data_IF_067863785460
#
_entry.id   IF_067863785460
#
_cell.length_a   1.000
_cell.length_b   1.000
_cell.length_c   1.000
_cell.angle_alpha   90.00
_cell.angle_beta   90.00
_cell.angle_gamma   90.00
#
_symmetry.space_group_name_H-M   'P 1'
#
loop_
_entity.id
_entity.type
_entity.pdbx_description
1 polymer ?
#
# COMPACT_ATOMS: atom_id res chain seq x y z
N UNK A 1 -13.63 -1.22 1.03
CA UNK A 1 -12.84 -1.68 0.00
C UNK A 1 -11.78 -3.27 0.92
N UNK A 2 -11.77 -4.25 0.24
CA UNK A 2 -11.16 -5.47 1.16
C UNK A 2 -9.59 -5.34 1.28
N UNK A 3 -8.96 -5.84 1.95
CA UNK A 3 -7.53 -5.95 2.15
C UNK A 3 -6.58 -5.79 0.48
N UNK A 4 -6.85 -6.56 0.02
CA UNK A 4 -6.38 -6.79 -1.42
C UNK A 4 -6.66 -5.89 -2.05
N UNK A 5 -7.78 -5.08 -2.70
CA UNK A 5 -8.22 -4.19 -2.83
C UNK A 5 -7.08 -2.71 -2.64
N UNK A 6 -7.20 -2.83 -0.99
CA UNK A 6 -5.83 -1.54 -0.11
C UNK A 6 -4.98 -2.02 -0.78
N UNK A 7 -4.24 -3.41 -0.68
CA UNK A 7 -2.96 -3.28 -1.33
C UNK A 7 -2.48 -2.62 -2.48
N UNK A 8 -3.59 -2.94 -3.70
CA UNK A 8 -3.17 -2.68 -4.46
C UNK A 8 -3.43 -1.02 -5.07
N UNK A 9 -4.39 -0.68 -4.18
CA UNK A 9 -4.14 1.42 -4.36
C UNK A 9 -3.07 1.70 -3.30
N UNK A 10 -2.32 0.71 -2.33
CA UNK A 10 -1.18 1.48 -2.27
C UNK A 10 -0.08 0.98 -3.01
N UNK A 11 0.24 -0.12 -3.95
CA UNK A 11 0.93 -0.48 -5.21
C UNK A 11 0.78 0.58 -6.23
N UNK A 12 -0.17 0.93 -6.43
CA UNK A 12 -0.45 2.02 -7.53
C UNK A 12 -0.26 3.54 -7.01
N UNK A 13 -0.62 3.76 -5.93
CA UNK A 13 0.23 4.85 -5.62
C UNK A 13 1.34 5.00 -5.84
N UNK A 14 2.09 3.90 -5.01
CA UNK A 14 3.96 4.01 -4.62
C UNK A 14 4.49 3.76 -6.27
N UNK A 15 4.19 3.36 -6.80
CA UNK A 15 4.34 2.67 -8.81
C UNK A 15 4.10 4.20 -9.12
N UNK A 16 2.87 4.87 -8.97
CA UNK A 16 2.78 6.11 -9.92
C UNK A 16 3.74 7.15 -9.24
N UNK A 17 3.90 7.52 -8.02
CA UNK A 17 4.96 8.36 -7.50
C UNK A 17 6.45 7.90 -8.17
N UNK A 18 6.85 6.63 -7.82
CA UNK A 18 7.84 6.68 -8.48
C UNK A 18 8.45 7.01 -9.97
N UNK A 19 7.27 6.63 -11.16
CA UNK A 19 7.31 6.84 -12.18
C UNK A 19 7.37 8.72 -12.59
N UNK A 20 6.84 9.07 -11.96
CA UNK A 20 6.86 10.86 -11.79
C UNK A 20 8.29 10.89 -11.53
N UNK A 21 8.69 10.51 -10.52
CA UNK A 21 10.12 10.92 -9.99
C UNK A 21 11.07 10.48 -10.86
N UNK A 22 10.93 9.55 -11.57
CA UNK A 22 12.07 9.24 -12.87
C UNK A 22 11.78 9.84 -14.13
N UNK A 23 10.50 10.35 -14.50
CA UNK A 23 10.20 11.10 -15.44
C UNK A 23 10.91 12.38 -15.04
N UNK A 24 10.89 13.01 -14.14
CA UNK A 24 11.34 14.07 -13.53
C UNK A 24 13.24 14.50 -13.46
N UNK A 25 13.79 13.20 -13.81
CA UNK A 25 15.23 12.97 -13.72
C UNK A 25 15.68 13.13 -12.33
N UNK A 26 14.42 13.48 -11.13
CA UNK A 26 14.71 13.28 -10.01
C UNK A 26 15.11 12.16 -9.12
N UNK A 27 16.52 12.65 -8.59
CA UNK A 27 16.87 11.42 -7.84
C UNK A 27 16.02 11.54 -6.39
N UNK A 28 15.20 12.15 -5.91
CA UNK A 28 14.37 11.70 -4.48
C UNK A 28 12.87 11.19 -5.31
N UNK A 29 12.28 10.45 -4.63
CA UNK A 29 11.12 9.66 -4.48
C UNK A 29 10.43 10.20 -3.39
N UNK A 30 9.07 11.03 -3.85
CA UNK A 30 8.10 11.23 -2.66
C UNK A 30 8.02 9.80 -1.97
N UNK A 31 7.62 10.21 -0.52
CA UNK A 31 7.16 9.14 0.57
C UNK A 31 5.49 9.40 0.85
N UNK A 32 4.87 8.44 0.82
CA UNK A 32 3.25 8.70 1.34
C UNK A 32 2.59 8.48 2.19
N UNK A 33 1.55 8.39 3.16
CA UNK A 33 0.98 7.74 4.16
C UNK A 33 -0.37 7.94 3.77
N UNK A 34 -0.81 6.36 3.49
CA UNK A 34 -2.08 6.01 3.66
C UNK A 34 -3.18 5.91 4.69
N UNK A 35 -3.87 6.48 5.41
CA UNK A 35 -4.87 6.61 6.15
C UNK A 35 -6.06 5.91 5.65
N UNK A 36 -6.21 4.78 6.52
CA UNK A 36 -7.58 3.50 6.22
C UNK A 36 -7.97 3.42 7.82
N UNK A 37 -9.40 3.55 7.90
CA UNK A 37 -10.15 3.24 9.05
C UNK A 37 -10.50 1.58 9.15
N UNK A 38 -10.08 0.96 9.98
CA UNK A 38 -10.75 -0.07 10.75
C UNK A 38 -10.77 -0.72 11.51
N UNK A 39 -12.37 -1.47 11.47
CA UNK A 39 -12.76 -1.93 13.06
C UNK A 39 -13.29 -0.56 13.87
N UNK A 40 -13.45 0.74 13.41
CA UNK A 40 -13.38 2.17 13.68
C UNK A 40 -12.65 2.61 14.08
N UNK A 41 -11.59 2.18 14.15
CA UNK A 41 -9.82 2.85 14.40
C UNK A 41 -9.16 3.30 13.13
N UNK A 42 -8.22 4.52 13.03
CA UNK A 42 -7.76 4.88 11.43
C UNK A 42 -6.34 4.73 12.05
N UNK A 43 -5.91 4.23 11.40
CA UNK A 43 -3.98 3.98 11.47
C UNK A 43 -3.73 4.19 10.04
N UNK A 44 -2.02 4.31 9.73
CA UNK A 44 -1.21 4.47 8.51
C UNK A 44 -0.41 2.96 8.38
N UNK A 45 -0.25 2.15 7.29
CA UNK A 45 0.78 1.29 7.70
C UNK A 45 0.98 0.80 6.01
N UNK A 46 2.10 0.25 6.02
CA UNK A 46 2.54 -0.51 4.28
C UNK A 46 1.88 -1.57 4.37
N UNK A 47 1.29 -1.48 3.55
CA UNK A 47 0.50 -2.57 2.35
C UNK A 47 1.23 -3.26 1.10
N UNK A 48 2.01 -3.31 1.21
CA UNK A 48 3.05 -3.90 -0.26
C UNK A 48 3.54 -5.35 0.07
N UNK A 49 3.94 -6.21 -0.91
CA UNK A 49 3.97 -7.45 -1.07
C UNK A 49 5.89 -7.21 0.36
N UNK A 50 5.83 -8.08 1.48
CA UNK A 50 7.09 -7.97 1.98
C UNK A 50 7.90 -9.25 0.43
N UNK A 51 9.20 -7.83 0.27
CA UNK A 51 10.20 -8.25 0.06
C UNK A 51 11.35 -9.50 -0.07
N UNK A 52 10.89 -9.58 1.27
CA UNK A 52 11.23 -10.69 2.60
C UNK A 52 10.84 -11.72 2.59
N UNK A 53 11.16 -13.11 2.43
CA UNK A 53 10.32 -14.60 2.59
C UNK A 53 10.45 -14.66 4.05
N UNK A 54 10.48 -14.12 5.17
CA UNK A 54 10.28 -14.35 6.43
C UNK A 54 9.50 -12.95 7.46
N UNK A 55 8.59 -13.38 7.88
CA UNK A 55 8.03 -12.83 8.56
C UNK A 55 8.45 -13.42 10.06
N UNK A 56 8.95 -12.37 11.09
CA UNK A 56 8.96 -12.90 12.84
C UNK A 56 7.34 -12.37 12.85
N UNK A 57 6.69 -13.23 13.75
CA UNK A 57 5.81 -13.24 14.36
C UNK A 57 6.12 -13.17 15.44
N UNK A 58 5.48 -12.36 16.46
CA UNK A 58 5.56 -11.81 17.42
C UNK A 58 4.71 -12.61 18.61
N UNK A 59 4.54 -13.59 18.87
CA UNK A 59 2.93 -13.54 19.72
C UNK A 59 3.07 -13.51 21.34
N UNK A 60 2.19 -13.01 22.46
CA UNK A 60 2.11 -13.08 23.62
C UNK A 60 1.21 -13.71 24.09
N UNK A 61 2.01 -14.70 24.56
CA UNK A 61 1.03 -15.95 25.89
C UNK A 61 1.25 -15.17 26.92
N UNK A 62 -0.32 -15.58 27.46
CA UNK A 62 -0.31 -14.82 28.62
C UNK A 62 1.05 -14.98 30.01
N UNK A 63 1.62 -15.20 29.53
CA UNK A 63 2.98 -15.91 30.20
C UNK A 63 4.10 -14.60 30.22
N UNK A 64 3.78 -13.43 29.37
CA UNK A 64 5.12 -12.81 28.83
C UNK A 64 6.16 -13.24 27.85
N UNK A 65 5.86 -14.88 27.37
CA UNK A 65 6.46 -15.61 26.58
C UNK A 65 6.51 -15.04 25.42
N UNK A 66 7.68 -14.18 24.64
CA UNK A 66 7.52 -13.60 23.34
C UNK A 66 8.46 -15.24 22.41
N UNK A 67 6.39 -15.60 21.72
CA UNK A 67 6.78 -16.80 20.80
C UNK A 67 7.40 -15.94 19.23
N UNK A 68 8.38 -16.39 18.91
CA UNK A 68 8.80 -16.04 17.47
C UNK A 68 8.37 -17.48 16.57
N UNK A 69 7.68 -16.98 15.24
CA UNK A 69 7.27 -17.86 14.47
C UNK A 69 7.62 -17.17 12.85
N UNK A 70 8.56 -17.95 12.26
CA UNK A 70 8.91 -17.69 11.34
C UNK A 70 7.76 -18.05 10.15
N UNK A 71 7.01 -17.49 9.74
CA UNK A 71 6.41 -18.08 8.00
C UNK A 71 6.68 -17.53 7.14
N UNK A 72 6.94 -18.87 6.03
CA UNK A 72 7.52 -18.67 4.59
C UNK A 72 6.48 -17.92 3.71
N UNK A 73 6.75 -17.14 3.09
CA UNK A 73 5.86 -16.41 2.04
C UNK A 73 6.62 -16.49 0.93
N UNK A 74 5.19 -17.32 -0.10
CA UNK A 74 5.73 -17.52 -1.58
C UNK A 74 6.41 -16.34 -2.42
N UNK A 75 7.41 -16.40 -2.65
CA UNK A 75 7.85 -15.15 -3.82
C UNK A 75 7.11 -15.13 -5.17
N UNK A 76 6.91 -16.19 -5.57
CA UNK A 76 6.77 -16.37 -7.52
C UNK A 76 5.23 -15.41 -7.72
N UNK A 77 4.36 -14.96 -6.35
CA UNK A 77 2.81 -14.38 -6.96
C UNK A 77 3.39 -12.56 -6.89
N UNK A 78 4.39 -12.44 -6.52
CA UNK A 78 4.29 -10.55 -6.26
C UNK A 78 4.44 -10.16 -7.58
N UNK A 79 5.20 -11.02 -8.54
CA UNK A 79 5.25 -10.11 -9.78
C UNK A 79 3.95 -10.39 -10.85
N UNK A 80 3.27 -11.29 -10.71
CA UNK A 80 2.24 -11.31 -10.95
C UNK A 80 0.98 -10.78 -10.82
N UNK A 81 0.64 -10.59 -9.53
CA UNK A 81 0.19 -9.50 -8.94
C UNK A 81 0.68 -7.80 -9.35
N UNK A 82 1.84 -7.64 -8.87
CA UNK A 82 2.27 -6.05 -9.24
C UNK A 82 2.10 -5.88 -11.55
N UNK A 83 2.37 -6.46 -12.31
CA UNK A 83 2.53 -5.90 -13.41
C UNK A 83 1.19 -5.60 -14.30
N UNK A 84 0.24 -5.97 -14.13
CA UNK A 84 -1.19 -5.51 -14.52
C UNK A 84 -1.01 -3.97 -13.77
N UNK A 85 -1.25 -3.60 -12.95
CA UNK A 85 -1.19 -2.19 -12.08
C UNK A 85 -0.04 -1.45 -13.00
N UNK A 86 0.98 -2.34 -12.45
CA UNK A 86 2.34 -1.30 -13.66
C UNK A 86 1.71 -1.13 -15.02
N UNK A 87 1.30 -1.67 -15.56
CA UNK A 87 1.39 -1.42 -16.75
C UNK A 87 0.07 -0.71 -17.08
N UNK A 88 -1.07 -0.87 -16.00
CA UNK A 88 -2.29 0.56 -16.03
C UNK A 88 -1.40 1.91 -15.54
N UNK A 89 -1.15 1.75 -15.10
CA UNK A 89 -0.27 3.35 -14.39
C UNK A 89 0.89 3.67 -16.04
N UNK A 90 1.18 3.15 -16.23
CA UNK A 90 2.14 3.06 -17.37
C UNK A 90 1.35 3.94 -18.93
N UNK A 91 0.06 3.09 -18.75
CA UNK A 91 -0.72 3.11 -19.84
C UNK A 91 -1.59 4.65 -19.86
N UNK A 92 -2.25 4.48 -18.73
CA UNK A 92 -3.35 5.80 -18.74
C UNK A 92 -2.24 7.01 -18.17
N UNK A 93 -0.91 7.67 -17.68
CA UNK A 93 -0.18 8.39 -17.76
C UNK A 93 0.74 8.43 -17.94
N UNK A 94 0.80 7.99 -19.75
CA UNK A 94 2.53 7.56 -20.13
C UNK A 94 2.42 9.27 -20.96
N UNK A 95 1.62 9.59 -21.50
CA UNK A 95 1.60 10.45 -22.41
C UNK A 95 1.08 12.16 -22.05
N UNK A 96 1.16 12.53 -20.90
CA UNK A 96 0.69 13.76 -20.39
C UNK A 96 1.44 14.35 -19.43
N UNK A 97 2.87 13.72 -19.33
CA UNK A 97 3.77 14.42 -18.53
C UNK A 97 4.45 15.63 -19.05
N UNK A 98 3.71 16.99 -19.19
CA UNK A 98 3.47 18.32 -19.28
C UNK A 98 3.10 18.99 -17.69
N UNK A 99 4.07 18.35 -16.76
CA UNK A 99 3.77 19.33 -15.95
C UNK A 99 3.08 18.90 -14.41
N UNK A 100 3.81 18.87 -13.10
CA UNK A 100 3.17 18.57 -11.73
C UNK A 100 2.27 19.23 -11.25
N UNK A 101 1.89 20.26 -11.77
CA UNK A 101 0.96 20.89 -11.01
C UNK A 101 -0.46 20.97 -10.70
N UNK A 102 -1.02 20.04 -11.30
CA UNK A 102 -2.66 20.06 -10.97
C UNK A 102 -2.99 18.60 -10.61
N UNK A 103 -2.31 17.39 -10.37
CA UNK A 103 -2.13 16.11 -9.98
C UNK A 103 -2.07 15.64 -8.52
N UNK A 104 -0.71 16.24 -8.51
CA UNK A 104 0.10 15.60 -7.20
C UNK A 104 -0.39 16.91 -5.97
N UNK A 105 -0.33 17.90 -6.54
CA UNK A 105 -0.86 18.98 -5.60
C UNK A 105 -2.27 18.80 -4.59
N UNK A 106 -2.85 18.25 -5.20
CA UNK A 106 -4.30 17.50 -4.49
C UNK A 106 -4.14 16.17 -4.47
N UNK A 107 -3.31 15.38 -3.52
CA UNK A 107 -3.44 13.92 -2.91
C UNK A 107 -4.79 13.32 -3.04
N UNK A 108 -5.96 14.20 -2.78
CA UNK A 108 -7.28 13.55 -2.59
C UNK A 108 -8.12 12.95 -4.01
N UNK A 109 -7.39 13.91 -5.17
CA UNK A 109 -8.24 13.59 -6.32
C UNK A 109 -7.28 12.38 -7.32
N UNK A 110 -6.04 12.67 -6.94
CA UNK A 110 -5.35 11.68 -6.72
C UNK A 110 -5.61 10.31 -6.98
N UNK A 111 -6.02 10.22 -5.26
CA UNK A 111 -6.57 8.97 -4.44
C UNK A 111 -7.81 8.17 -5.08
N UNK A 112 -8.73 9.38 -5.63
CA UNK A 112 -9.77 9.06 -6.42
C UNK A 112 -10.11 8.63 -7.79
N UNK A 113 -9.14 8.81 -8.61
CA UNK A 113 -8.40 8.34 -9.94
C UNK A 113 -7.74 7.02 -9.84
N UNK A 114 -7.13 6.69 -8.92
CA UNK A 114 -6.37 5.48 -8.25
C UNK A 114 -7.27 4.84 -8.14
N UNK A 115 -8.24 5.11 -7.12
CA UNK A 115 -9.30 4.27 -6.54
C UNK A 115 -10.35 3.38 -7.87
N UNK A 116 -10.82 4.51 -9.01
CA UNK A 116 -11.31 4.21 -9.76
C UNK A 116 -10.51 3.44 -10.62
N UNK A 117 -9.10 3.76 -11.20
CA UNK A 117 -8.64 2.73 -11.94
C UNK A 117 -8.27 1.32 -11.54
N UNK A 118 -8.21 1.00 -10.41
CA UNK A 118 -8.02 -0.41 -9.44
C UNK A 118 -9.79 -0.68 -9.55
N UNK A 119 -10.50 -0.62 -9.69
CA UNK A 119 -11.74 -1.00 -9.94
C UNK A 119 -11.99 -1.42 -11.18
N UNK A 120 -11.30 -0.42 -12.18
CA UNK A 120 -11.30 -1.31 -13.65
C UNK A 120 -10.47 -1.97 -14.16
N UNK A 121 -9.51 -2.66 -13.35
CA UNK A 121 -8.40 -3.90 -13.40
C UNK A 121 -9.26 -5.05 -13.31
N UNK A 122 -10.14 -4.83 -13.17
CA UNK A 122 -11.16 -6.77 -11.93
C UNK A 122 -10.18 -7.16 -11.42
N UNK A 123 -10.12 -7.43 -10.73
CA UNK A 123 -9.86 -8.14 -8.80
C UNK A 123 -9.77 -9.70 -9.23
N UNK A 124 -10.30 -9.96 -10.05
CA UNK A 124 -10.51 -11.84 -10.43
C UNK A 124 -8.98 -11.97 -10.69
N UNK A 125 -8.09 -10.77 -11.79
CA UNK A 125 -6.71 -11.50 -12.06
C UNK A 125 -6.05 -11.90 -10.84
N UNK A 126 -5.97 -11.37 -9.72
CA UNK A 126 -5.28 -10.70 -8.47
C UNK A 126 -5.43 -12.58 -7.34
N UNK A 127 -4.28 -13.46 -7.41
CA UNK A 127 -4.50 -14.15 -6.50
C UNK A 127 -4.22 -13.60 -5.23
N UNK A 128 -4.76 -13.54 -4.35
CA UNK A 128 -4.79 -12.84 -2.77
C UNK A 128 -3.10 -13.20 -2.24
N UNK A 129 -2.19 -12.23 -2.55
CA UNK A 129 -0.95 -12.64 -1.98
C UNK A 129 -1.20 -12.02 -0.39
N UNK A 130 -1.41 -12.68 0.20
CA UNK A 130 -1.70 -12.72 1.83
C UNK A 130 -0.73 -11.40 2.28
N UNK A 131 -0.71 -10.73 2.61
CA UNK A 131 0.93 -9.78 3.45
C UNK A 131 -0.02 -9.39 4.39
N UNK A 132 0.91 -9.10 5.16
CA UNK A 132 0.59 -8.65 6.99
C UNK A 132 0.93 -7.42 6.66
N UNK A 133 0.01 -6.06 7.28
CA UNK A 133 0.70 -4.94 7.19
C UNK A 133 1.50 -4.25 8.04
N UNK A 134 2.61 -3.93 7.57
CA UNK A 134 3.75 -3.34 8.44
C UNK A 134 3.85 -1.73 8.83
N UNK A 135 4.60 -1.43 9.66
CA UNK A 135 4.90 -0.12 10.21
C UNK A 135 3.56 0.52 10.68
N UNK A 136 2.47 -0.22 11.12
CA UNK A 136 1.05 -0.20 11.16
C UNK A 136 1.14 1.21 12.53
N UNK A 137 0.64 2.14 12.46
CA UNK A 137 0.67 3.35 13.17
C UNK A 137 -0.66 3.55 13.60
N UNK A 138 -1.35 3.70 14.58
CA UNK A 138 -2.76 3.99 15.07
C UNK A 138 -2.12 5.61 15.34
N UNK A 139 -3.52 6.22 14.75
CA UNK A 139 -3.31 7.48 14.95
C UNK A 139 -4.16 8.23 16.30
N UNK A 140 -5.03 7.17 16.52
CA UNK A 140 -5.72 7.44 18.26
C UNK A 140 -4.62 6.89 19.08
N UNK A 141 -4.06 7.83 19.97
CA UNK A 141 -3.01 6.65 21.07
C UNK A 141 -1.61 6.47 20.69
N UNK A 142 -1.28 6.96 19.68
CA UNK A 142 -0.11 6.94 18.64
C UNK A 142 0.97 5.09 18.98
N UNK A 143 0.22 4.73 19.30
CA UNK A 143 0.43 2.83 19.01
C UNK A 143 1.11 2.60 18.04
N UNK A 144 2.43 2.12 17.99
CA UNK A 144 2.84 1.52 16.37
C UNK A 144 3.63 0.13 16.60
N UNK A 145 3.53 -0.26 15.70
CA UNK A 145 3.20 -1.89 15.55
C UNK A 145 4.32 -2.35 14.33
N UNK A 146 5.43 -2.76 14.57
CA UNK A 146 6.07 -3.84 13.37
C UNK A 146 5.62 -4.31 12.46
N UNK A 147 4.32 -4.65 13.13
CA UNK A 147 3.36 -5.31 12.11
C UNK A 147 2.03 -5.75 12.27
N UNK A 148 1.02 -5.91 11.69
CA UNK A 148 -0.60 -6.63 12.08
C UNK A 148 -0.71 -7.78 11.16
N UNK A 149 -1.75 -8.68 11.42
CA UNK A 149 -2.45 -9.44 10.74
C UNK A 149 -3.34 -9.12 10.08
N UNK A 150 -4.17 -8.44 8.98
CA UNK A 150 -5.84 -8.39 8.92
C UNK A 150 -6.43 -9.25 7.99
N UNK A 151 -7.43 -10.04 8.48
CA UNK A 151 -8.33 -10.60 7.89
C UNK A 151 -8.43 -10.10 6.46
N UNK A 152 -8.04 -10.84 4.90
CA UNK A 152 -8.54 -10.96 3.92
C UNK A 152 -10.19 -10.07 4.03
N UNK A 153 -10.75 -10.63 3.93
CA UNK A 153 -12.30 -10.42 4.37
C UNK A 153 -12.49 -9.18 5.35
N UNK A 154 -11.54 -8.51 6.14
CA UNK A 154 -11.55 -7.12 6.91
C UNK A 154 -12.33 -5.74 5.62
N UNK A 155 -12.95 -5.55 6.35
CA UNK A 155 -13.52 -3.96 5.73
C UNK A 155 -13.00 -2.85 6.10
N UNK A 156 -12.16 -2.55 4.85
CA UNK A 156 -11.30 -1.41 4.81
C UNK A 156 -12.04 -0.01 4.27
N UNK A 157 -12.00 1.16 5.04
CA UNK A 157 -12.76 2.38 4.58
C UNK A 157 -11.37 3.20 4.53
N UNK A 158 -11.02 3.49 3.38
CA UNK A 158 -10.06 5.19 2.63
C UNK A 158 -10.11 6.24 3.32
N UNK A 159 -9.48 6.86 3.76
CA UNK A 159 -9.77 8.20 4.78
C UNK A 159 -8.95 9.55 3.95
N UNK A 160 -7.96 8.77 3.93
CA UNK A 160 -7.14 10.06 3.07
C UNK A 160 -5.34 9.54 2.89
N UNK A 161 -5.35 10.47 1.66
CA UNK A 161 -3.70 10.14 1.81
C UNK A 161 -2.88 11.52 1.56
N UNK A 162 -1.61 11.39 2.32
CA UNK A 162 -0.96 12.62 2.20
C UNK A 162 0.60 12.04 1.88
N UNK A 163 0.92 12.84 0.50
CA UNK A 163 2.15 12.96 0.07
C UNK A 163 3.54 13.51 0.78
N UNK A 164 4.70 12.73 0.88
CA UNK A 164 5.49 13.64 1.92
C UNK A 164 6.86 13.54 0.80
N UNK A 165 6.91 15.18 0.66
CA UNK A 165 8.23 15.30 -0.51
C UNK A 165 9.45 15.70 0.92
N UNK A 166 10.33 14.69 1.54
CA UNK A 166 11.60 15.32 1.80
C UNK A 166 12.41 16.07 1.15
N UNK A 167 12.06 17.26 1.60
CA UNK A 167 13.06 18.38 1.40
C UNK A 167 14.61 18.35 1.76
#
# INVERSE_FOLDING_TARGET
MKLVEVQELYYAIDTFLYSRAKAEFSNHIPTFDLVVQVDGKLLTADFLDLKDSRIQIYSTTSQHTIASQSIPYENDSSNAFISPIRKAIFKNYRSEFSGWSNLSNKPELLLLDLIDLIKSINSSTFKSVKTPAKNVNYIEGQAKLPFQFFDPETDFKIMSLTINEKR
#
